data_IF_189891375707
#
_entry.id   IF_189891375707
#
_cell.length_a   1.000
_cell.length_b   1.000
_cell.length_c   1.000
_cell.angle_alpha   90.00
_cell.angle_beta   90.00
_cell.angle_gamma   90.00
#
_symmetry.space_group_name_H-M   'P 1'
#
loop_
_entity.id
_entity.type
_entity.pdbx_description
1 polymer ?
#
# COMPACT_ATOMS: atom_id res chain seq x y z
N UNK A 1 7.97 -61.69 16.77
CA UNK A 1 6.96 -61.08 16.76
C UNK A 1 6.93 -59.92 17.84
N UNK A 2 7.55 -58.73 17.33
CA UNK A 2 7.00 -57.48 18.14
C UNK A 2 7.64 -56.22 16.96
N UNK A 3 6.99 -56.08 16.09
CA UNK A 3 6.74 -54.81 15.11
C UNK A 3 6.50 -53.54 16.09
N UNK A 4 7.69 -52.66 16.16
CA UNK A 4 7.55 -50.90 16.57
C UNK A 4 6.56 -50.56 15.91
N UNK A 5 5.63 -49.78 16.69
CA UNK A 5 5.21 -48.67 15.81
C UNK A 5 5.54 -47.20 15.68
N UNK A 6 6.16 -46.82 14.66
CA UNK A 6 6.47 -46.27 14.25
C UNK A 6 5.65 -44.99 14.59
N UNK A 7 5.54 -43.79 15.15
CA UNK A 7 4.81 -42.93 15.27
C UNK A 7 4.93 -42.01 13.93
N UNK A 8 4.43 -41.57 13.25
CA UNK A 8 3.98 -40.84 12.01
C UNK A 8 4.82 -39.22 12.10
N UNK A 9 5.60 -38.83 11.56
CA UNK A 9 5.30 -37.07 12.02
C UNK A 9 4.27 -36.38 11.38
N UNK A 10 3.27 -36.17 12.66
CA UNK A 10 2.11 -35.18 12.47
C UNK A 10 2.62 -33.74 11.45
N UNK A 11 4.02 -33.58 11.39
CA UNK A 11 4.51 -31.81 10.99
C UNK A 11 4.19 -32.10 9.58
N UNK A 12 3.56 -32.76 8.30
CA UNK A 12 3.27 -33.06 7.48
C UNK A 12 2.28 -31.98 6.28
N UNK A 13 1.30 -32.26 7.66
CA UNK A 13 0.30 -32.02 7.08
C UNK A 13 -0.11 -30.15 8.03
N UNK A 14 -0.13 -29.80 8.36
CA UNK A 14 0.09 -28.42 8.48
C UNK A 14 0.92 -27.36 7.85
N UNK A 15 2.23 -28.53 7.73
CA UNK A 15 3.04 -27.33 6.98
C UNK A 15 2.63 -26.46 5.28
N UNK A 16 2.09 -28.17 4.89
CA UNK A 16 1.23 -28.35 3.44
C UNK A 16 0.04 -27.26 3.27
N UNK A 17 -0.66 -26.98 4.89
CA UNK A 17 -1.54 -26.00 4.70
C UNK A 17 -1.13 -24.77 5.05
N UNK A 18 0.02 -24.45 5.39
CA UNK A 18 0.37 -23.51 6.01
C UNK A 18 1.32 -22.51 4.51
N UNK A 19 1.74 -23.77 3.70
CA UNK A 19 2.37 -23.36 2.38
C UNK A 19 1.20 -22.74 1.73
N UNK A 20 0.30 -23.40 1.39
CA UNK A 20 -1.20 -23.49 0.51
C UNK A 20 -1.87 -21.87 0.75
N UNK A 21 -1.72 -21.22 2.02
CA UNK A 21 -1.92 -20.81 2.76
C UNK A 21 -1.29 -19.02 2.04
N UNK A 22 0.14 -19.41 2.38
CA UNK A 22 0.73 -18.16 2.14
C UNK A 22 0.65 -17.99 0.58
N UNK A 23 0.82 -19.13 -0.40
CA UNK A 23 0.57 -19.26 -1.98
C UNK A 23 -0.57 -18.04 -1.98
N UNK A 24 -1.55 -18.85 -1.45
CA UNK A 24 -2.85 -17.73 -1.47
C UNK A 24 -3.11 -16.43 -1.03
N UNK A 25 -2.41 -16.26 -0.10
CA UNK A 25 -2.38 -14.95 0.61
C UNK A 25 -1.72 -13.69 -0.66
N UNK A 26 -0.30 -14.55 -1.11
CA UNK A 26 0.62 -13.87 -2.16
C UNK A 26 -0.09 -13.73 -3.37
N UNK A 27 -0.95 -14.56 -3.74
CA UNK A 27 -1.74 -14.45 -5.33
C UNK A 27 -2.71 -13.26 -4.55
N UNK A 28 -3.15 -13.10 -3.44
CA UNK A 28 -4.39 -12.03 -3.15
C UNK A 28 -4.08 -10.62 -3.15
N UNK A 29 -2.38 -11.15 -2.39
CA UNK A 29 -1.66 -9.57 -2.62
C UNK A 29 -1.19 -9.10 -4.12
N UNK A 30 -0.95 -9.62 -4.77
CA UNK A 30 -0.93 -9.08 -6.28
C UNK A 30 -2.45 -8.70 -7.01
N UNK A 31 -3.48 -9.86 -6.70
CA UNK A 31 -4.32 -9.13 -7.01
C UNK A 31 -4.82 -8.21 -6.48
N UNK A 32 -4.56 -7.22 -4.67
CA UNK A 32 -4.51 -6.02 -4.49
C UNK A 32 -3.92 -5.04 -5.18
N UNK A 33 -2.73 -5.07 -5.52
CA UNK A 33 -1.78 -4.53 -6.11
C UNK A 33 -2.31 -3.68 -7.17
N UNK A 34 -2.87 -4.97 -8.44
CA UNK A 34 -3.49 -4.50 -9.94
C UNK A 34 -5.03 -4.03 -9.63
N UNK A 35 -5.29 -4.22 -8.63
CA UNK A 35 -6.96 -3.07 -8.30
C UNK A 35 -6.18 -1.92 -7.64
N UNK A 36 -5.01 -1.26 -7.39
CA UNK A 36 -4.42 -0.21 -7.16
C UNK A 36 -3.96 0.29 -8.38
N UNK A 37 -3.62 -0.12 -9.48
CA UNK A 37 -3.26 0.52 -10.51
C UNK A 37 -4.50 0.89 -11.34
N UNK A 38 -5.47 -0.22 -11.02
CA UNK A 38 -6.60 0.33 -11.55
C UNK A 38 -7.50 1.50 -11.38
N UNK A 39 -7.46 1.69 -10.32
CA UNK A 39 -7.72 2.97 -9.63
C UNK A 39 -7.29 3.99 -10.46
N UNK A 40 -5.86 3.73 -10.29
CA UNK A 40 -4.90 5.13 -11.07
C UNK A 40 -5.98 5.37 -12.15
N UNK A 41 -5.76 4.46 -12.98
CA UNK A 41 -6.51 4.46 -14.44
C UNK A 41 -7.44 5.55 -13.90
N UNK A 42 -8.43 4.95 -13.27
CA UNK A 42 -9.94 5.27 -13.22
C UNK A 42 -10.09 7.00 -12.87
N UNK A 43 -8.34 7.24 -12.04
CA UNK A 43 -8.61 8.25 -11.32
C UNK A 43 -8.24 9.29 -12.65
N UNK A 44 -7.55 9.00 -13.74
CA UNK A 44 -7.04 9.45 -14.88
C UNK A 44 -8.08 9.70 -15.79
N UNK A 45 -9.23 8.54 -15.91
CA UNK A 45 -10.24 8.84 -16.87
C UNK A 45 -11.22 9.80 -16.05
N UNK A 46 -10.91 9.34 -14.78
CA UNK A 46 -12.21 10.54 -14.09
C UNK A 46 -11.85 11.97 -14.22
N UNK A 47 -10.44 12.36 -14.25
CA UNK A 47 -9.86 14.14 -14.54
C UNK A 47 -9.92 13.89 -16.13
N UNK A 48 -10.28 13.26 -17.21
CA UNK A 48 -10.27 13.33 -18.63
C UNK A 48 -11.87 13.66 -18.78
N UNK A 49 -12.94 13.02 -18.12
CA UNK A 49 -14.39 13.21 -18.30
C UNK A 49 -14.67 14.22 -17.52
N UNK A 50 -13.84 14.81 -16.37
CA UNK A 50 -14.22 16.36 -15.93
C UNK A 50 -13.78 17.41 -16.41
N UNK A 51 -12.89 17.20 -17.37
CA UNK A 51 -12.65 18.21 -18.39
C UNK A 51 -12.86 18.36 -18.99
N UNK A 52 -13.96 17.35 -19.91
CA UNK A 52 -15.15 17.38 -20.93
C UNK A 52 -16.09 17.89 -20.40
N UNK A 53 -16.84 18.04 -19.30
CA UNK A 53 -18.08 18.25 -18.46
C UNK A 53 -18.81 17.19 -18.78
N UNK A 54 -18.55 15.77 -18.71
CA UNK A 54 -19.23 14.54 -18.74
C UNK A 54 -19.46 14.25 -17.38
N UNK A 55 -20.39 14.97 -16.46
CA UNK A 55 -20.86 14.75 -14.96
C UNK A 55 -21.61 13.26 -14.77
N UNK A 56 -22.55 12.62 -15.88
CA UNK A 56 -22.93 11.78 -15.72
C UNK A 56 -21.93 10.48 -15.85
N UNK A 57 -21.01 10.81 -16.67
CA UNK A 57 -19.79 9.48 -16.64
C UNK A 57 -19.18 9.56 -15.40
N UNK A 58 -18.79 10.70 -15.24
CA UNK A 58 -17.81 11.16 -13.81
C UNK A 58 -18.37 10.51 -12.46
N UNK A 59 -19.52 10.91 -12.37
CA UNK A 59 -20.58 10.22 -11.09
C UNK A 59 -20.82 8.65 -11.42
N UNK A 60 -20.95 8.27 -12.83
CA UNK A 60 -20.77 6.51 -12.50
C UNK A 60 -19.50 6.13 -12.01
N UNK A 61 -18.31 6.53 -12.79
CA UNK A 61 -17.03 6.08 -12.53
C UNK A 61 -16.50 5.89 -11.15
N UNK A 62 -17.44 7.84 -10.41
CA UNK A 62 -17.50 7.38 -8.92
C UNK A 62 -18.35 6.38 -8.11
N UNK A 63 -19.22 5.82 -8.49
CA UNK A 63 -19.77 4.75 -7.95
C UNK A 63 -19.55 3.30 -7.95
N UNK A 64 -18.58 3.00 -9.50
CA UNK A 64 -17.14 2.13 -9.65
C UNK A 64 -16.80 2.10 -8.89
N UNK A 65 -16.03 3.29 -8.74
CA UNK A 65 -14.71 3.12 -7.32
C UNK A 65 -14.80 2.77 -6.12
N UNK A 66 -15.71 2.77 -5.57
CA UNK A 66 -16.45 2.79 -4.57
C UNK A 66 -16.80 1.28 -4.48
N UNK A 67 -17.41 0.75 -5.09
CA UNK A 67 -17.47 -0.64 -5.55
C UNK A 67 -16.05 -1.84 -5.37
N UNK A 68 -15.05 -1.25 -6.74
CA UNK A 68 -14.10 -2.25 -6.31
C UNK A 68 -13.39 -1.79 -5.26
N UNK A 69 -12.95 -0.46 -3.93
CA UNK A 69 -12.57 -0.35 -3.07
C UNK A 69 -13.15 -1.42 -1.79
N UNK A 70 -14.49 -1.48 -1.67
CA UNK A 70 -15.16 -2.41 -1.28
C UNK A 70 -14.56 -3.80 -1.21
N UNK A 71 -14.43 -4.42 -2.91
CA UNK A 71 -13.72 -5.64 -3.54
C UNK A 71 -11.96 -5.35 -2.63
N UNK A 72 -11.44 -4.50 -2.56
CA UNK A 72 -9.60 -4.44 -1.75
C UNK A 72 -9.99 -4.59 -0.75
N UNK A 73 -11.12 -3.89 0.24
CA UNK A 73 -10.87 -4.41 1.54
C UNK A 73 -11.06 -5.77 2.07
N UNK A 74 -12.25 -6.12 1.17
CA UNK A 74 -12.68 -7.86 1.40
C UNK A 74 -11.52 -8.72 0.67
N UNK A 75 -10.61 -8.35 -0.01
CA UNK A 75 -9.72 -8.55 -0.20
C UNK A 75 -8.57 -8.49 0.84
N UNK A 76 -8.37 -7.26 1.27
CA UNK A 76 -7.58 -7.62 2.62
C UNK A 76 -7.41 -8.30 4.04
N UNK A 77 -8.72 -8.36 4.05
CA UNK A 77 -9.47 -9.31 5.35
C UNK A 77 -8.87 -10.47 5.17
N UNK A 78 -9.14 -11.22 3.71
CA UNK A 78 -9.01 -12.21 2.96
C UNK A 78 -7.19 -13.07 3.72
N UNK A 79 -6.52 -12.07 2.93
CA UNK A 79 -5.24 -12.33 3.29
C UNK A 79 -4.90 -12.02 4.56
N UNK A 80 -5.57 -11.11 5.51
CA UNK A 80 -5.53 -11.48 6.94
C UNK A 80 -5.68 -12.59 7.51
N UNK A 81 -7.00 -13.24 7.04
CA UNK A 81 -7.50 -14.49 7.46
C UNK A 81 -6.50 -15.87 7.06
N UNK A 82 -6.20 -16.00 5.85
CA UNK A 82 -5.27 -16.55 5.22
C UNK A 82 -3.54 -15.93 6.01
N UNK A 83 -3.66 -15.62 6.45
CA UNK A 83 -2.25 -15.64 7.31
C UNK A 83 -2.04 -15.91 8.77
N UNK A 84 -3.52 -15.61 9.13
CA UNK A 84 -4.34 -16.54 10.71
C UNK A 84 -4.23 -17.79 10.22
N UNK A 85 -4.24 -17.95 9.33
CA UNK A 85 -4.32 -19.77 9.44
C UNK A 85 -2.78 -20.53 9.06
N UNK A 86 -2.33 -19.54 7.94
CA UNK A 86 -0.59 -20.26 8.00
C UNK A 86 0.28 -19.92 9.51
N UNK A 87 -0.64 -19.17 10.06
CA UNK A 87 0.71 -19.06 11.23
C UNK A 87 0.26 -19.72 12.28
N UNK A 88 -1.38 -19.99 13.01
CA UNK A 88 -1.88 -20.69 13.69
C UNK A 88 -2.33 -21.59 13.24
N UNK A 89 -2.64 -22.72 12.49
CA UNK A 89 -2.93 -23.84 12.46
C UNK A 89 -2.86 -24.96 12.90
N UNK A 90 -2.95 -26.04 13.73
CA UNK A 90 -3.04 -27.13 13.91
C UNK A 90 -3.93 -28.21 13.76
N UNK A 91 -3.30 -29.49 13.14
CA UNK A 91 -4.06 -30.34 12.55
C UNK A 91 -4.79 -31.33 13.53
N UNK A 92 -5.51 -31.48 13.47
CA UNK A 92 -6.83 -32.13 14.42
C UNK A 92 -7.49 -33.44 14.12
N UNK A 93 -7.88 -34.47 14.69
CA UNK A 93 -8.29 -35.71 15.03
C UNK A 93 -9.53 -35.36 14.33
N UNK A 94 -10.11 -34.38 13.79
CA UNK A 94 -11.46 -34.08 13.36
C UNK A 94 -11.14 -33.15 11.85
N UNK A 95 -12.45 -33.64 10.83
CA UNK A 95 -12.25 -32.32 9.57
C UNK A 95 -12.07 -31.20 10.40
N UNK A 96 -11.37 -30.41 9.28
CA UNK A 96 -11.76 -29.31 9.42
C UNK A 96 -12.29 -28.39 8.34
N UNK A 97 -13.34 -27.51 8.68
CA UNK A 97 -13.71 -26.82 7.88
C UNK A 97 -13.57 -25.28 7.23
N UNK A 98 -12.21 -25.45 6.18
CA UNK A 98 -11.53 -24.24 5.56
C UNK A 98 -12.59 -22.90 5.41
N UNK A 99 -13.43 -23.21 4.82
CA UNK A 99 -14.06 -22.11 4.73
C UNK A 99 -15.03 -21.45 5.67
N UNK A 100 -15.25 -22.04 6.76
CA UNK A 100 -16.09 -21.31 8.13
C UNK A 100 -14.96 -21.00 8.58
N UNK A 101 -13.69 -21.22 8.54
CA UNK A 101 -12.39 -20.92 9.36
C UNK A 101 -12.33 -19.58 8.91
N UNK A 102 -12.15 -19.22 7.64
CA UNK A 102 -12.09 -18.25 6.41
C UNK A 102 -12.79 -16.79 6.77
N UNK A 103 -14.27 -17.70 6.67
CA UNK A 103 -15.20 -16.65 7.23
C UNK A 103 -15.14 -15.90 8.25
N UNK A 104 -15.08 -17.04 9.62
CA UNK A 104 -15.03 -16.43 11.05
C UNK A 104 -13.73 -15.80 11.15
N UNK A 105 -12.65 -15.67 10.43
CA UNK A 105 -11.42 -14.95 10.27
C UNK A 105 -11.66 -13.48 10.09
N UNK A 106 -12.47 -13.86 8.40
CA UNK A 106 -12.58 -12.37 8.01
C UNK A 106 -13.45 -11.74 9.40
N UNK A 107 -14.74 -12.19 9.33
CA UNK A 107 -15.72 -11.61 10.17
C UNK A 107 -14.91 -10.82 11.74
N UNK A 108 -14.24 -11.79 12.30
CA UNK A 108 -13.55 -11.14 13.17
C UNK A 108 -12.35 -9.87 12.92
N UNK A 109 -11.68 -10.26 11.75
CA UNK A 109 -10.55 -9.10 11.58
C UNK A 109 -11.80 -7.65 11.01
N UNK A 110 -12.76 -7.81 10.35
CA UNK A 110 -13.94 -7.04 10.05
C UNK A 110 -14.30 -6.26 11.47
N UNK A 111 -14.66 -6.92 12.31
CA UNK A 111 -15.32 -6.32 13.75
C UNK A 111 -13.91 -5.77 14.50
N UNK A 112 -12.64 -6.47 14.38
CA UNK A 112 -11.82 -5.42 15.19
C UNK A 112 -11.14 -4.23 14.24
N UNK A 113 -11.38 -4.07 12.97
CA UNK A 113 -11.05 -2.74 11.98
C UNK A 113 -11.84 -1.77 12.00
N UNK A 114 -11.85 -0.92 12.47
CA UNK A 114 -12.43 0.56 12.13
C UNK A 114 -11.83 0.84 10.50
N UNK A 115 -13.03 1.43 9.95
CA UNK A 115 -13.02 1.34 8.48
C UNK A 115 -11.36 1.60 7.85
N UNK A 116 -11.15 0.78 7.05
CA UNK A 116 -9.82 0.24 6.21
C UNK A 116 -9.41 1.98 6.33
N UNK A 117 -8.36 2.53 6.49
CA UNK A 117 -7.49 3.94 6.43
C UNK A 117 -6.74 3.79 5.56
N UNK A 118 -6.86 2.92 4.00
CA UNK A 118 -6.34 2.95 3.48
C UNK A 118 -7.41 3.14 1.56
N UNK A 119 -8.99 1.98 2.09
CA UNK A 119 -9.46 2.73 0.81
C UNK A 119 -10.07 3.77 0.93
N UNK A 120 -10.36 4.38 2.14
CA UNK A 120 -10.64 6.32 2.32
C UNK A 120 -9.99 6.97 2.19
N UNK A 121 -8.43 6.78 2.14
CA UNK A 121 -7.65 7.33 1.77
C UNK A 121 -7.57 7.68 0.01
N UNK A 122 -7.62 6.21 -0.51
CA UNK A 122 -7.50 6.00 -2.18
C UNK A 122 -8.59 6.80 -2.54
N UNK A 123 -10.08 6.53 -2.09
CA UNK A 123 -11.21 7.20 -2.63
C UNK A 123 -10.73 8.90 -2.42
N UNK A 124 -10.40 9.28 -1.27
CA UNK A 124 -10.35 10.67 -1.29
C UNK A 124 -9.32 11.67 -2.27
N UNK A 125 -8.28 10.63 -2.45
CA UNK A 125 -6.86 10.74 -3.59
C UNK A 125 -7.69 10.93 -5.05
N UNK A 126 -9.13 10.33 -5.03
CA UNK A 126 -9.37 9.79 -6.58
C UNK A 126 -10.49 11.17 -6.83
N UNK A 127 -11.14 11.23 -5.63
CA UNK A 127 -12.30 12.83 -5.36
C UNK A 127 -11.22 13.75 -5.71
N UNK A 128 -9.98 14.26 -4.50
CA UNK A 128 -9.32 14.98 -4.61
C UNK A 128 -8.52 15.58 -6.17
N UNK A 129 -8.01 14.52 -7.04
CA UNK A 129 -7.79 14.91 -8.39
C UNK A 129 -8.80 15.03 -9.20
N UNK A 130 -10.15 14.75 -9.36
CA UNK A 130 -10.84 15.15 -10.34
C UNK A 130 -11.25 16.80 -9.64
N UNK A 131 -11.50 17.14 -8.39
CA UNK A 131 -11.82 18.12 -8.05
C UNK A 131 -11.30 19.43 -8.17
N UNK A 132 -9.70 19.13 -8.44
CA UNK A 132 -8.47 20.07 -8.74
C UNK A 132 -8.59 20.19 -10.18
N UNK A 133 -9.78 19.52 -11.44
CA UNK A 133 -9.75 20.39 -12.59
C UNK A 133 -9.88 21.63 -12.77
N UNK A 134 -10.94 21.83 -11.68
CA UNK A 134 -11.57 23.11 -12.28
C UNK A 134 -11.15 24.34 -10.55
N UNK A 135 -10.95 23.33 -9.85
CA UNK A 135 -10.62 23.91 -8.40
C UNK A 135 -9.01 23.83 -7.77
N UNK A 136 -8.20 23.94 -8.84
CA UNK A 136 -6.94 24.03 -8.59
C UNK A 136 -6.63 24.57 -7.46
N UNK A 137 -5.72 24.35 -6.43
CA UNK A 137 -5.30 25.04 -4.68
C UNK A 137 -6.89 25.68 -4.44
N UNK A 138 -7.89 24.80 -4.16
CA UNK A 138 -8.70 25.15 -3.14
C UNK A 138 -9.34 23.96 -2.69
N UNK A 139 -9.07 23.54 -0.92
CA UNK A 139 -9.14 22.59 -0.84
C UNK A 139 -10.82 21.71 -1.10
N UNK A 140 -11.25 20.63 -1.18
CA UNK A 140 -12.38 20.31 -1.75
C UNK A 140 -13.57 20.03 -0.08
N UNK A 141 -15.02 20.63 -0.61
CA UNK A 141 -15.73 20.89 0.34
C UNK A 141 -16.04 19.82 1.10
N UNK A 142 -16.07 19.82 2.50
CA UNK A 142 -16.01 18.72 3.40
C UNK A 142 -15.00 18.10 4.29
N UNK A 143 -13.65 18.94 3.65
CA UNK A 143 -12.35 18.20 4.57
C UNK A 143 -12.15 19.01 5.37
N UNK A 144 -13.04 19.87 6.06
CA UNK A 144 -12.73 20.89 7.22
C UNK A 144 -12.80 20.24 8.56
N UNK A 145 -12.60 18.92 8.81
CA UNK A 145 -12.85 17.98 9.67
C UNK A 145 -11.68 17.01 9.79
N UNK A 146 -10.51 17.67 9.31
CA UNK A 146 -9.35 17.22 9.78
C UNK A 146 -8.50 18.25 9.63
N UNK A 147 -7.84 18.68 11.35
CA UNK A 147 -7.28 19.89 11.31
C UNK A 147 -5.72 19.49 10.58
N UNK A 148 -5.46 20.24 9.78
CA UNK A 148 -4.29 20.90 9.07
C UNK A 148 -2.83 19.70 9.62
N UNK A 149 -2.81 18.99 8.32
CA UNK A 149 -1.66 18.61 7.73
C UNK A 149 -1.41 19.03 6.53
N UNK A 150 -0.91 20.42 5.86
CA UNK A 150 -0.82 20.58 4.69
C UNK A 150 0.12 19.93 4.30
N UNK A 151 0.49 18.82 3.40
CA UNK A 151 1.09 18.00 2.91
C UNK A 151 0.54 17.37 1.44
N UNK A 152 0.29 18.77 1.06
CA UNK A 152 0.34 18.28 -0.89
C UNK A 152 -0.05 17.07 -1.35
N UNK A 153 -0.81 16.42 -1.71
CA UNK A 153 -1.27 15.29 -2.77
C UNK A 153 -0.35 14.80 -3.16
N UNK A 154 0.70 14.22 -2.25
CA UNK A 154 1.70 12.98 -3.64
C UNK A 154 1.48 11.98 -2.14
N UNK A 155 1.41 10.90 -2.46
CA UNK A 155 1.66 9.69 -2.55
C UNK A 155 2.06 9.14 -0.99
N UNK A 156 1.80 8.19 -0.66
CA UNK A 156 1.90 7.14 0.81
C UNK A 156 3.60 7.15 0.90
N UNK A 157 4.45 8.28 1.01
CA UNK A 157 5.82 8.54 1.11
C UNK A 157 6.17 9.59 1.43
N UNK A 158 7.06 9.19 2.82
CA UNK A 158 7.37 10.03 3.76
C UNK A 158 8.56 10.53 3.66
N UNK A 159 9.41 10.12 2.93
CA UNK A 159 10.94 10.68 2.60
C UNK A 159 10.86 10.84 1.35
N UNK A 160 11.91 11.37 0.73
CA UNK A 160 11.77 11.79 -0.95
C UNK A 160 13.29 11.16 -1.17
N UNK A 161 14.42 10.51 -0.43
CA UNK A 161 15.47 10.54 -0.49
C UNK A 161 15.61 8.91 0.74
N UNK A 162 16.30 7.82 0.40
CA UNK A 162 16.90 6.80 1.25
C UNK A 162 17.91 7.51 2.40
N UNK A 163 17.58 7.70 3.98
CA UNK A 163 18.38 8.05 4.78
C UNK A 163 20.11 7.56 5.01
N UNK A 164 19.85 6.74 4.02
CA UNK A 164 21.27 6.00 4.17
C UNK A 164 22.13 6.06 2.95
N UNK A 165 21.67 6.09 1.83
CA UNK A 165 22.20 5.99 0.45
C UNK A 165 22.38 7.64 -0.30
N UNK A 166 21.34 8.38 0.08
CA UNK A 166 21.07 9.60 0.08
C UNK A 166 20.35 9.93 -1.42
N UNK A 167 20.27 8.39 -2.32
CA UNK A 167 19.80 8.16 -3.44
C UNK A 167 17.75 8.68 -3.22
N UNK A 168 17.46 9.07 -4.51
CA UNK A 168 16.09 8.99 -4.48
C UNK A 168 15.41 7.62 -3.97
N UNK A 169 13.79 7.83 -3.70
CA UNK A 169 13.24 6.72 -3.27
C UNK A 169 12.80 5.75 -4.63
N UNK A 170 12.99 6.78 -5.51
CA UNK A 170 12.11 6.13 -6.74
C UNK A 170 13.22 5.65 -7.40
N UNK A 171 14.29 5.86 -7.46
CA UNK A 171 15.79 5.30 -7.66
C UNK A 171 16.05 3.97 -7.03
N UNK A 172 15.56 3.57 -6.33
CA UNK A 172 16.19 2.60 -5.23
C UNK A 172 15.99 1.05 -6.15
N UNK A 173 16.93 0.34 -5.73
CA UNK A 173 16.56 -1.21 -6.64
C UNK A 173 16.10 -2.16 -5.76
N UNK A 174 16.00 -1.96 -4.53
CA UNK A 174 15.05 -3.35 -3.78
C UNK A 174 14.87 -1.73 -2.41
N UNK A 175 13.67 -1.25 -2.61
CA UNK A 175 13.56 -0.31 -1.49
C UNK A 175 12.60 -1.55 -0.41
N UNK A 176 12.44 -0.94 0.28
CA UNK A 176 12.05 -1.77 1.61
C UNK A 176 11.31 -0.46 2.50
N UNK A 177 10.15 -0.61 3.16
CA UNK A 177 9.51 0.03 3.86
C UNK A 177 9.39 -0.29 5.88
N UNK A 178 9.69 0.31 6.40
CA UNK A 178 9.58 -0.37 7.78
C UNK A 178 7.93 0.11 8.14
N UNK A 179 7.64 -1.16 8.78
CA UNK A 179 6.19 -1.12 8.66
C UNK A 179 6.00 -0.11 10.20
N UNK A 180 6.52 0.03 11.10
CA UNK A 180 5.74 1.13 12.14
C UNK A 180 6.65 2.27 11.82
N UNK A 181 7.15 2.94 11.15
CA UNK A 181 7.38 4.18 10.54
C UNK A 181 7.17 4.66 9.44
N UNK A 182 6.95 3.77 8.96
CA UNK A 182 6.75 3.95 6.68
C UNK A 182 7.74 4.80 6.00
N UNK A 183 8.83 4.44 6.59
CA UNK A 183 9.77 5.05 5.80
C UNK A 183 10.72 4.33 5.22
N UNK A 184 11.23 4.67 3.88
CA UNK A 184 11.56 3.61 2.75
C UNK A 184 13.03 4.09 2.96
N UNK A 185 13.90 2.87 2.26
CA UNK A 185 15.48 2.48 2.35
C UNK A 185 15.47 1.52 1.17
N UNK A 186 16.80 1.34 0.87
CA UNK A 186 17.73 0.85 0.23
C UNK A 186 17.93 -0.70 1.08
N UNK A 187 17.63 -1.81 0.78
CA UNK A 187 17.34 -2.79 1.52
C UNK A 187 18.87 -3.45 1.53
N UNK A 188 19.80 -3.54 1.35
CA UNK A 188 21.25 -3.73 1.85
C UNK A 188 21.38 -2.95 2.50
N UNK A 189 21.85 -1.49 2.82
CA UNK A 189 22.27 -0.69 3.22
C UNK A 189 21.39 -0.93 4.70
N UNK A 190 19.98 -0.92 4.47
CA UNK A 190 19.46 -0.49 6.12
C UNK A 190 19.71 -1.86 6.72
N UNK A 191 19.76 -3.06 5.88
CA UNK A 191 20.04 -4.35 7.19
C UNK A 191 21.30 -4.26 7.21
N UNK A 192 22.25 -3.81 6.64
CA UNK A 192 23.72 -3.63 7.71
C UNK A 192 23.64 -2.65 8.71
N UNK A 193 23.17 -1.37 8.62
CA UNK A 193 22.67 -0.62 9.90
C UNK A 193 22.02 -0.84 10.80
N UNK A 194 21.02 -1.67 10.80
CA UNK A 194 20.14 -2.80 11.45
C UNK A 194 21.30 -3.43 12.59
N UNK A 195 22.20 -4.29 11.76
CA UNK A 195 23.19 -5.14 12.71
C UNK A 195 24.25 -4.76 13.14
N UNK A 196 24.39 -3.20 12.89
CA UNK A 196 25.61 -2.70 13.58
C UNK A 196 25.92 -1.67 14.54
N UNK A 197 24.24 -1.20 14.49
CA UNK A 197 23.23 -0.09 15.62
C UNK A 197 22.62 -0.81 17.10
N UNK A 198 23.87 -2.04 16.44
CA UNK A 198 22.87 -3.16 18.15
C UNK A 198 23.23 -2.32 19.48
N UNK A 199 22.52 -2.54 21.07
CA UNK A 199 21.32 -2.99 21.10
C UNK A 199 19.86 -2.71 20.51
N UNK A 200 20.01 -1.14 20.05
CA UNK A 200 18.70 -0.46 19.40
C UNK A 200 18.67 0.46 18.49
N UNK A 201 18.49 -0.27 17.06
CA UNK A 201 18.94 0.65 15.80
C UNK A 201 17.99 1.09 15.51
N UNK A 202 17.90 2.88 15.75
CA UNK A 202 17.02 3.69 15.65
C UNK A 202 16.52 4.35 14.42
N UNK A 203 15.49 5.00 14.03
CA UNK A 203 15.14 4.90 12.37
C UNK A 203 16.21 6.16 12.16
N UNK A 204 17.11 5.96 10.92
CA UNK A 204 17.53 6.78 10.66
C UNK A 204 17.44 8.67 10.27
N UNK A 205 15.97 8.51 10.16
CA UNK A 205 15.39 9.62 9.92
C UNK A 205 15.60 10.91 11.05
N UNK A 206 15.49 11.54 10.61
CA UNK A 206 16.24 12.89 12.08
C UNK A 206 14.57 12.71 12.85
N UNK A 207 14.45 13.16 13.68
CA UNK A 207 13.45 12.92 14.74
C UNK A 207 12.40 12.09 14.89
N UNK A 208 12.76 10.82 14.23
CA UNK A 208 11.89 9.47 13.93
C UNK A 208 12.28 8.52 15.04
N UNK A 209 11.23 8.62 16.46
CA UNK A 209 11.90 7.78 17.77
C UNK A 209 11.88 5.91 17.63
N UNK A 210 11.20 5.29 16.43
CA UNK A 210 11.32 4.03 16.22
C UNK A 210 12.44 3.57 16.05
N UNK A 211 12.19 2.27 16.69
CA UNK A 211 13.33 0.81 16.66
C UNK A 211 13.15 0.26 15.44
N UNK A 212 14.11 0.36 14.72
CA UNK A 212 14.05 -0.98 13.39
C UNK A 212 14.24 -2.36 13.89
N UNK A 213 13.51 -3.20 13.26
CA UNK A 213 13.51 -4.33 13.11
C UNK A 213 13.29 -5.65 12.24
N UNK A 214 14.35 -5.93 11.88
CA UNK A 214 14.39 -7.10 10.48
C UNK A 214 13.59 -7.11 9.76
N UNK A 215 12.78 -7.75 10.66
CA UNK A 215 11.31 -8.45 10.33
C UNK A 215 9.86 -7.41 10.32
N UNK A 216 10.36 -6.17 10.70
CA UNK A 216 9.43 -4.80 10.14
C UNK A 216 9.78 -3.85 8.88
N UNK A 217 11.05 -4.56 8.21
CA UNK A 217 12.03 -3.66 6.87
C UNK A 217 11.24 -4.61 5.94
N UNK A 218 10.31 -4.29 5.31
CA UNK A 218 9.87 -4.89 3.72
C UNK A 218 9.59 -4.75 2.76
N UNK A 219 9.88 -5.59 1.68
CA UNK A 219 9.53 -4.71 0.56
C UNK A 219 7.82 -5.43 0.82
N UNK A 220 6.94 -4.29 0.69
CA UNK A 220 5.32 -4.66 0.58
C UNK A 220 5.01 -4.40 -0.91
N UNK A 221 3.98 -5.24 -1.41
CA UNK A 221 3.61 -5.03 -2.81
C UNK A 221 3.16 -3.49 -3.29
N UNK A 222 2.78 -2.94 -2.43
CA UNK A 222 2.11 -1.08 -2.44
C UNK A 222 2.91 -0.09 -2.22
N UNK A 223 4.65 -0.56 -1.92
CA UNK A 223 5.56 0.31 -1.73
C UNK A 223 5.80 0.35 -2.98
N UNK A 224 6.00 -0.42 -4.10
CA UNK A 224 6.08 -0.09 -5.81
C UNK A 224 4.97 0.73 -6.51
N UNK A 225 4.22 0.40 -6.20
CA UNK A 225 3.08 1.64 -6.92
C UNK A 225 3.14 2.25 -6.26
N UNK A 226 3.36 2.94 -4.98
CA UNK A 226 3.49 4.26 -4.74
C UNK A 226 4.63 5.03 -5.16
N UNK A 227 6.00 4.31 -5.09
CA UNK A 227 6.72 5.07 -5.88
C UNK A 227 6.16 5.42 -7.48
N UNK A 228 6.10 4.09 -8.14
CA UNK A 228 5.94 4.58 -9.65
C UNK A 228 4.47 5.76 -9.56
N UNK A 229 3.56 6.07 -8.69
CA UNK A 229 2.77 6.77 -9.03
C UNK A 229 4.10 8.52 -8.61
N UNK A 230 4.45 8.51 -7.67
CA UNK A 230 5.44 9.69 -7.46
C UNK A 230 6.37 9.73 -8.41
N UNK A 231 6.77 9.12 -9.40
CA UNK A 231 7.53 9.31 -10.05
C UNK A 231 6.79 9.95 -11.93
N UNK A 232 5.68 9.30 -11.81
CA UNK A 232 4.49 9.80 -12.80
C UNK A 232 3.93 11.55 -12.32
N UNK A 233 4.21 11.79 -10.50
CA UNK A 233 3.57 13.08 -10.35
C UNK A 233 4.55 14.21 -10.58
N UNK A 234 6.45 13.42 -10.29
CA UNK A 234 7.24 14.25 -10.85
C UNK A 234 7.42 14.67 -11.96
N UNK A 235 6.87 13.99 -12.99
CA UNK A 235 7.15 13.55 -14.35
C UNK A 235 5.95 14.49 -14.93
N UNK A 236 4.45 14.42 -14.42
CA UNK A 236 3.50 15.75 -14.67
C UNK A 236 4.17 17.27 -14.23
N UNK A 237 4.54 17.10 -13.12
CA UNK A 237 5.05 18.25 -12.13
C UNK A 237 6.21 19.18 -13.35
N UNK A 238 7.19 18.23 -13.54
CA UNK A 238 8.06 19.27 -14.49
C UNK A 238 7.66 19.95 -15.78
N UNK A 239 6.49 19.10 -16.16
CA UNK A 239 5.97 19.26 -17.64
C UNK A 239 5.40 20.93 -17.10
N UNK A 240 4.68 21.43 -16.12
CA UNK A 240 4.21 22.32 -16.11
C UNK A 240 5.28 23.25 -15.40
N UNK A 241 6.34 23.46 -15.39
CA UNK A 241 7.43 24.35 -14.75
C UNK A 241 8.37 25.03 -16.20
N UNK A 242 8.25 24.50 -17.50
CA UNK A 242 8.74 25.22 -18.50
C UNK A 242 7.58 26.64 -19.07
N UNK A 243 8.26 27.20 -17.95
CA UNK A 243 7.92 28.81 -18.68
C UNK A 243 8.90 29.26 -19.82
N UNK A 244 7.95 29.20 -20.91
CA UNK A 244 8.64 29.47 -21.94
C UNK A 244 8.93 31.54 -21.54
N UNK A 245 10.48 31.76 -21.61
CA UNK A 245 10.66 33.41 -21.76
C UNK A 245 10.19 34.13 -22.75
N UNK A 246 9.40 34.53 -23.18
CA UNK A 246 8.92 34.93 -24.18
C UNK A 246 9.62 36.90 -24.02
N UNK A 247 10.85 37.02 -23.68
CA UNK A 247 11.52 38.54 -23.79
C UNK A 247 12.24 38.49 -25.12
N UNK A 248 11.11 38.78 -26.04
CA UNK A 248 11.35 39.47 -27.19
C UNK A 248 11.85 40.93 -27.27
N UNK A 249 12.58 41.06 -27.10
CA UNK A 249 13.44 42.56 -27.55
C UNK A 249 13.01 43.14 -28.62
N UNK A 250 11.98 43.67 -29.22
CA UNK A 250 12.26 45.13 -30.28
C UNK A 250 13.09 45.66 -29.43
N UNK A 251 14.45 45.73 -30.44
CA UNK A 251 14.92 47.05 -30.65
C UNK A 251 14.91 47.69 -31.87
N UNK A 252 14.17 48.81 -32.31
CA UNK A 252 13.88 49.84 -33.40
C UNK A 252 15.01 49.87 -34.27
#
# INVERSE_FOLDING_TARGET
>A
MASAATSRPSNSAGARIATAASTISSDNETLMADIRKSLNIFKSIGIDLEKQEETDKVKKLDEVVLELLGKFDECALFSGALQSISNNYQPSDQPTDFRKVLEDGMAKLKASSQSGPESDRLYRQFKEAIWNVHHAGEPMPGDEQEDLVMTSTQVNVLNINCPLTGKPVVDLVNPVRCVDCKHIYERDPIMHYIRMQKPQPRCPVAGCPKILQVGKVVCDPLLRGDLEELCLAETAANRHHVVEDFTELYDD
#
